data_IF_600367660739
#
_entry.id   IF_600367660739
#
_cell.length_a   1.000
_cell.length_b   1.000
_cell.length_c   1.000
_cell.angle_alpha   90.00
_cell.angle_beta   90.00
_cell.angle_gamma   90.00
#
_symmetry.space_group_name_H-M   'P 1'
#
loop_
_entity.id
_entity.type
_entity.pdbx_description
1 polymer ?
#
# COMPACT_ATOMS: atom_id res chain seq x y z
N UNK A 1 3.60 7.30 10.88
CA UNK A 1 4.56 6.68 10.08
C UNK A 1 5.65 5.76 10.45
N UNK A 2 6.12 6.09 12.21
CA UNK A 2 7.17 5.40 12.52
C UNK A 2 6.80 3.78 13.37
N UNK A 3 5.18 4.15 13.64
CA UNK A 3 4.66 2.55 14.04
C UNK A 3 4.07 1.88 13.38
N UNK A 4 3.83 2.03 11.87
CA UNK A 4 4.00 1.52 11.28
C UNK A 4 4.64 0.89 9.96
N UNK A 5 5.35 0.94 10.23
CA UNK A 5 6.81 1.07 9.56
C UNK A 5 7.64 -0.41 10.32
N UNK A 6 7.79 0.09 11.67
CA UNK A 6 7.89 -0.76 12.37
C UNK A 6 7.27 -2.15 12.25
N UNK A 7 5.95 -2.07 11.94
CA UNK A 7 4.58 -3.39 12.41
C UNK A 7 4.60 -3.89 11.05
N UNK A 8 4.89 -3.28 9.82
CA UNK A 8 5.25 -3.85 8.48
C UNK A 8 6.38 -4.87 8.53
N UNK A 9 8.02 -3.90 9.08
CA UNK A 9 8.89 -4.72 9.43
C UNK A 9 9.06 -5.81 9.93
N UNK A 10 8.23 -6.15 11.56
CA UNK A 10 8.19 -7.17 12.27
C UNK A 10 7.00 -7.60 11.23
N UNK A 11 6.33 -7.97 10.66
CA UNK A 11 5.66 -8.81 9.80
C UNK A 11 5.71 -9.28 8.39
N UNK A 12 6.52 -8.23 8.14
CA UNK A 12 7.42 -9.47 6.74
C UNK A 12 8.77 -10.44 7.03
N UNK A 13 9.00 -9.75 8.66
CA UNK A 13 9.96 -10.80 9.14
C UNK A 13 11.59 -10.37 8.51
N UNK A 14 12.45 -11.13 9.33
CA UNK A 14 13.86 -10.46 8.59
C UNK A 14 14.52 -10.86 8.06
N UNK A 15 14.32 -12.08 6.78
CA UNK A 15 14.81 -12.44 5.87
C UNK A 15 13.65 -12.14 4.36
N UNK A 16 12.89 -11.17 4.41
CA UNK A 16 12.00 -10.34 3.53
C UNK A 16 12.87 -8.74 3.49
N UNK A 17 13.26 -8.58 2.18
CA UNK A 17 13.09 -7.12 1.81
C UNK A 17 12.10 -6.41 1.00
N UNK A 18 11.44 -5.47 1.78
CA UNK A 18 10.77 -4.74 0.73
C UNK A 18 10.59 -3.48 0.74
N UNK A 19 10.70 -3.48 -0.45
CA UNK A 19 10.80 -2.12 -1.64
C UNK A 19 9.38 -1.21 -1.08
N UNK A 20 9.00 -0.30 -0.42
CA UNK A 20 7.89 0.25 -0.24
C UNK A 20 7.54 1.32 -1.20
N UNK A 21 6.57 1.82 -2.10
CA UNK A 21 6.09 2.90 -2.60
C UNK A 21 5.47 3.91 -1.99
N UNK A 22 5.95 4.82 -1.64
CA UNK A 22 5.41 6.20 -1.55
C UNK A 22 5.28 7.69 -1.84
N UNK A 23 4.41 8.26 -1.50
CA UNK A 23 4.13 9.38 -2.61
C UNK A 23 4.99 10.54 -1.83
N UNK A 24 5.19 12.16 -2.26
CA UNK A 24 5.28 12.86 -2.03
C UNK A 24 5.04 13.51 -0.44
N UNK A 25 4.08 12.80 0.19
CA UNK A 25 3.19 13.57 1.35
C UNK A 25 4.56 14.05 2.29
N UNK A 26 3.90 15.29 3.45
CA UNK A 26 5.39 15.27 4.18
C UNK A 26 5.94 14.35 5.03
N UNK A 27 4.74 13.79 6.10
CA UNK A 27 5.65 12.76 6.49
C UNK A 27 6.24 11.47 5.97
N UNK A 28 6.11 12.03 4.65
CA UNK A 28 6.98 10.22 4.02
C UNK A 28 8.21 10.91 3.56
N UNK A 29 8.91 12.19 4.04
CA UNK A 29 9.88 12.64 3.81
C UNK A 29 10.59 13.89 5.08
N UNK A 30 10.10 13.38 6.19
CA UNK A 30 10.19 13.65 7.75
C UNK A 30 11.86 13.57 8.16
N UNK A 31 12.63 13.91 8.46
CA UNK A 31 13.74 13.67 8.97
C UNK A 31 13.89 13.31 9.94
N UNK A 32 12.60 12.86 10.89
CA UNK A 32 12.39 11.89 12.26
C UNK A 32 11.93 10.87 11.54
N UNK A 33 11.93 10.56 10.31
CA UNK A 33 11.14 9.21 9.68
C UNK A 33 12.34 7.93 10.04
N UNK A 34 11.52 6.92 10.75
CA UNK A 34 12.85 5.80 10.80
C UNK A 34 12.64 4.94 9.79
N UNK A 35 12.92 4.46 8.94
CA UNK A 35 12.99 3.41 8.14
C UNK A 35 13.68 2.24 8.42
N UNK A 36 13.09 0.88 8.63
CA UNK A 36 13.77 -0.30 9.07
C UNK A 36 14.28 -0.83 8.25
N UNK A 37 15.71 -1.40 8.28
CA UNK A 37 16.98 -2.09 7.94
C UNK A 37 16.72 -3.07 6.45
N UNK A 38 14.75 -3.65 6.67
CA UNK A 38 14.83 -4.50 5.81
C UNK A 38 13.40 -4.05 4.91
N UNK A 39 13.91 -2.97 4.83
CA UNK A 39 12.65 -2.34 3.99
C UNK A 39 13.38 -0.82 3.42
N UNK A 40 13.26 -0.68 2.02
CA UNK A 40 13.68 0.79 1.31
C UNK A 40 12.72 1.45 0.75
N UNK A 41 12.34 2.79 1.17
CA UNK A 41 11.46 3.92 0.92
C UNK A 41 11.89 4.25 -0.90
N UNK A 42 10.97 3.84 -1.86
CA UNK A 42 10.77 4.22 -2.88
C UNK A 42 10.24 5.39 -3.37
N UNK A 43 10.72 6.90 -2.81
CA UNK A 43 9.54 8.11 -3.06
C UNK A 43 9.77 8.77 -4.39
N UNK A 44 7.70 8.59 -4.89
CA UNK A 44 7.81 9.11 -6.00
C UNK A 44 8.26 10.39 -6.37
N UNK A 45 8.17 10.43 -7.91
CA UNK A 45 8.18 12.13 -8.36
C UNK A 45 7.06 12.70 -7.83
N UNK A 46 6.72 14.13 -7.81
CA UNK A 46 5.90 15.04 -7.21
C UNK A 46 4.98 14.97 -8.35
N UNK A 47 3.83 14.88 -8.13
CA UNK A 47 2.53 15.00 -8.91
C UNK A 47 2.40 13.89 -10.33
N UNK A 48 2.98 12.92 -9.53
CA UNK A 48 2.63 11.30 -10.50
C UNK A 48 2.01 10.41 -9.46
N UNK A 49 0.79 10.63 -9.90
CA UNK A 49 -0.25 9.36 -9.12
C UNK A 49 -0.41 8.29 -9.99
N UNK A 50 0.03 8.29 -11.28
CA UNK A 50 -0.33 7.12 -12.02
C UNK A 50 0.82 6.29 -12.00
N UNK A 51 1.90 6.93 -11.24
CA UNK A 51 3.20 5.59 -10.44
C UNK A 51 2.89 4.82 -9.19
N UNK A 52 1.49 5.90 -8.14
CA UNK A 52 1.37 5.08 -7.25
C UNK A 52 -0.09 4.10 -7.38
N UNK A 53 0.49 2.92 -6.97
CA UNK A 53 -0.41 1.42 -7.34
C UNK A 53 -1.96 1.46 -6.28
N UNK A 54 -2.01 2.16 -5.14
CA UNK A 54 -3.14 2.54 -4.50
C UNK A 54 -4.11 3.11 -5.08
N UNK A 55 -3.90 4.24 -5.63
CA UNK A 55 -4.84 5.44 -6.47
C UNK A 55 -5.65 4.68 -7.24
N UNK A 56 -5.02 3.75 -7.81
CA UNK A 56 -6.01 2.57 -8.22
C UNK A 56 -7.11 1.85 -7.89
N UNK A 57 -6.77 1.31 -6.73
CA UNK A 57 -7.44 0.71 -5.58
C UNK A 57 -8.78 1.99 -5.19
N UNK A 58 -8.06 2.88 -4.64
CA UNK A 58 -9.05 3.98 -4.67
C UNK A 58 -10.16 4.83 -5.35
N UNK A 59 -9.56 4.58 -6.80
CA UNK A 59 -10.41 4.81 -7.92
C UNK A 59 -11.68 4.25 -8.16
N UNK A 60 -11.42 2.32 -7.83
CA UNK A 60 -12.55 1.63 -7.91
C UNK A 60 -13.03 1.50 -6.95
N UNK A 61 -12.76 1.66 -5.38
CA UNK A 61 -13.46 1.54 -4.14
C UNK A 61 -14.51 3.02 -4.32
N UNK A 62 -14.09 3.99 -4.81
CA UNK A 62 -14.97 5.39 -5.13
C UNK A 62 -15.94 4.70 -5.72
N UNK A 63 -15.92 4.28 -7.31
CA UNK A 63 -16.80 4.22 -8.21
C UNK A 63 -17.50 3.17 -8.05
N UNK A 64 -17.49 1.92 -7.30
CA UNK A 64 -18.09 0.98 -7.21
C UNK A 64 -18.63 1.15 -5.79
N UNK A 65 -18.57 1.38 -5.11
CA UNK A 65 -18.72 1.34 -3.30
C UNK A 65 -19.41 2.53 -2.44
N UNK A 66 -18.41 3.54 -2.37
CA UNK A 66 -18.30 4.61 -1.65
C UNK A 66 -18.80 5.80 -2.30
N UNK A 67 -18.95 6.25 -3.45
CA UNK A 67 -19.23 7.99 -3.84
C UNK A 67 -20.43 7.64 -3.71
N UNK A 68 -20.98 9.28 -3.79
CA UNK A 68 -22.37 9.33 -3.54
C UNK A 68 -23.27 8.82 -2.41
N UNK A 69 -22.56 8.60 -1.16
CA UNK A 69 -23.38 8.52 0.40
C UNK A 69 -23.38 9.46 0.72
N UNK A 70 -23.67 9.50 2.00
CA UNK A 70 -24.22 10.28 3.40
C UNK A 70 -24.28 8.90 4.42
N UNK A 71 -23.16 9.71 5.28
CA UNK A 71 -23.03 8.61 6.76
C UNK A 71 -23.57 9.37 8.08
N UNK A 72 -24.31 8.41 8.73
CA UNK A 72 -25.16 8.65 9.69
C UNK A 72 -23.87 9.41 10.85
N UNK A 73 -22.75 9.00 10.95
CA UNK A 73 -21.90 9.13 11.95
C UNK A 73 -19.96 8.62 11.79
N UNK A 74 -19.51 8.46 12.19
CA UNK A 74 -18.22 8.18 12.28
C UNK A 74 -18.29 6.41 12.27
N UNK A 75 -19.24 5.50 12.87
CA UNK A 75 -19.21 3.90 13.36
C UNK A 75 -19.15 3.78 12.01
N UNK A 76 -20.59 4.51 10.84
CA UNK A 76 -21.47 4.26 9.66
C UNK A 76 -20.17 4.19 8.61
N UNK A 77 -19.31 5.19 8.57
CA UNK A 77 -17.65 5.93 7.85
C UNK A 77 -17.17 4.59 7.33
N UNK A 78 -16.62 3.87 8.95
CA UNK A 78 -15.66 3.16 9.08
C UNK A 78 -16.46 1.89 9.06
N UNK A 79 -17.59 0.96 8.97
CA UNK A 79 -18.10 0.14 8.68
C UNK A 79 -18.51 0.13 7.47
N UNK A 80 -18.55 1.29 6.68
CA UNK A 80 -19.18 0.94 4.67
C UNK A 80 -17.84 0.84 4.56
N UNK A 81 -16.21 1.82 4.73
CA UNK A 81 -14.92 1.46 4.25
C UNK A 81 -14.10 0.06 4.33
N UNK A 82 -14.92 -0.78 5.52
CA UNK A 82 -14.12 -2.30 5.72
C UNK A 82 -15.07 -2.86 4.89
N UNK A 83 -16.33 -2.74 4.87
CA UNK A 83 -17.47 -3.51 3.92
C UNK A 83 -17.12 -3.20 2.54
N UNK A 84 -16.89 -2.07 1.96
CA UNK A 84 -16.25 -1.81 0.76
C UNK A 84 -14.54 -2.85 0.52
N UNK A 85 -13.54 -2.50 1.20
CA UNK A 85 -12.23 -2.91 1.44
C UNK A 85 -12.79 -4.66 1.11
N UNK A 86 -13.34 -5.67 2.02
CA UNK A 86 -13.96 -6.91 1.48
C UNK A 86 -15.21 -7.23 0.70
N UNK A 87 -15.32 -6.69 -0.21
CA UNK A 87 -15.91 -6.80 -1.04
C UNK A 87 -15.07 -6.78 -2.68
N UNK A 88 -13.78 -5.78 -2.09
CA UNK A 88 -12.69 -5.38 -3.33
C UNK A 88 -12.26 -7.05 -3.70
N UNK A 89 -12.49 -7.35 -5.13
CA UNK A 89 -11.93 -8.27 -5.89
C UNK A 89 -10.26 -8.36 -5.51
N UNK A 90 -9.95 -9.95 -5.00
CA UNK A 90 -8.43 -9.94 -4.67
C UNK A 90 -7.52 -9.40 -5.71
N UNK A 91 -6.36 -8.40 -5.87
CA UNK A 91 -5.70 -7.97 -6.69
C UNK A 91 -5.31 -8.86 -7.67
N UNK A 92 -4.78 -8.99 -8.83
CA UNK A 92 -4.43 -9.98 -10.14
C UNK A 92 -3.35 -10.46 -9.24
N UNK A 93 -3.31 -11.96 -8.96
CA UNK A 93 -1.70 -12.49 -8.14
C UNK A 93 -0.73 -11.60 -9.41
N UNK A 94 0.02 -10.81 -8.85
CA UNK A 94 0.88 -10.05 -9.32
C UNK A 94 2.63 -11.58 -9.50
N UNK A 95 2.96 -12.11 -10.49
CA UNK A 95 3.80 -13.21 -10.36
C UNK A 95 4.70 -12.88 -8.81
N UNK A 96 4.95 -13.81 -7.99
CA UNK A 96 5.27 -14.05 -7.23
C UNK A 96 6.67 -12.61 -7.01
N UNK A 97 6.84 -12.20 -6.07
CA UNK A 97 7.44 -10.78 -5.64
C UNK A 97 8.72 -11.53 -6.54
N UNK A 98 9.28 -10.45 -7.39
CA UNK A 98 10.29 -11.24 -8.31
C UNK A 98 11.36 -11.72 -7.01
N UNK A 99 11.73 -13.23 -7.01
CA UNK A 99 12.30 -13.88 -5.85
C UNK A 99 13.73 -13.82 -6.28
N UNK A 100 14.46 -12.80 -6.40
CA UNK A 100 15.67 -12.47 -6.47
C UNK A 100 16.71 -13.00 -5.72
N UNK A 101 16.22 -14.34 -4.94
CA UNK A 101 16.98 -15.39 -4.04
C UNK A 101 17.17 -16.66 -4.40
N UNK A 102 16.41 -17.22 -5.87
CA UNK A 102 15.86 -18.23 -6.52
C UNK A 102 16.65 -17.91 -7.71
N UNK A 103 17.02 -16.56 -8.46
CA UNK A 103 17.66 -16.23 -9.91
C UNK A 103 17.40 -17.39 -10.99
N UNK A 104 16.05 -17.71 -10.83
CA UNK A 104 15.59 -18.78 -11.69
C UNK A 104 14.16 -17.70 -12.48
N UNK A 105 14.08 -17.36 -13.70
CA UNK A 105 13.41 -16.41 -15.03
C UNK A 105 12.28 -17.69 -14.52
N UNK A 106 11.21 -17.03 -14.35
CA UNK A 106 9.96 -18.09 -15.01
C UNK A 106 10.05 -18.03 -16.25
N UNK A 107 10.01 -19.45 -16.60
CA UNK A 107 9.96 -20.36 -17.83
C UNK A 107 8.60 -19.40 -18.88
N UNK A 108 9.64 -19.15 -20.27
CA UNK A 108 8.68 -18.16 -20.59
C UNK A 108 7.23 -19.40 -21.45
#
# INVERSE_FOLDING_TARGET
MNVFLKMVSVELGAKVHAILIMDGAGWHKSRTLKVPENITALILLPYSPELNPVERLWAYLRSHYLSNRVYEDYQHLLDAGAQAWDMTPPLPKWPRCLDMSTGRRPAA
#
